data_IF_941456638224
#
_entry.id   IF_941456638224
#
_cell.length_a   1.000
_cell.length_b   1.000
_cell.length_c   1.000
_cell.angle_alpha   90.00
_cell.angle_beta   90.00
_cell.angle_gamma   90.00
#
_symmetry.space_group_name_H-M   'P 1'
#
loop_
_entity.id
_entity.type
_entity.pdbx_description
1 polymer ?
#
# COMPACT_ATOMS: atom_id res chain seq x y z
N UNK A 1 40.54 -4.22 17.59
CA UNK A 1 39.29 -4.05 17.04
C UNK A 1 39.03 -2.58 16.83
N UNK A 2 38.84 -1.97 15.76
CA UNK A 2 38.71 -0.95 15.53
C UNK A 2 37.15 -0.73 15.39
N UNK A 3 36.93 0.45 16.18
CA UNK A 3 35.58 1.23 16.49
C UNK A 3 34.64 1.77 15.28
N UNK A 4 33.78 0.35 14.40
CA UNK A 4 32.96 1.08 13.27
C UNK A 4 32.48 2.29 12.90
N UNK A 5 32.19 2.75 13.88
CA UNK A 5 30.93 3.98 14.15
C UNK A 5 31.72 4.84 15.18
N UNK A 6 32.25 6.42 14.94
CA UNK A 6 32.52 7.15 15.53
C UNK A 6 30.90 8.36 15.57
N UNK A 7 30.57 8.58 14.95
CA UNK A 7 29.28 9.06 14.76
C UNK A 7 28.05 8.81 14.01
N UNK A 8 26.99 9.25 14.29
CA UNK A 8 25.67 9.54 13.53
C UNK A 8 25.26 10.67 13.22
N UNK A 9 25.11 11.30 12.31
CA UNK A 9 24.04 12.20 11.71
C UNK A 9 22.51 12.07 11.39
N UNK A 10 21.48 12.55 11.73
CA UNK A 10 20.43 12.59 11.60
C UNK A 10 20.08 13.47 10.58
N UNK A 11 19.35 13.76 9.51
CA UNK A 11 18.74 14.32 8.33
C UNK A 11 17.66 14.24 7.33
N UNK A 12 16.70 14.79 7.87
CA UNK A 12 15.68 14.81 7.01
C UNK A 12 15.97 14.98 5.06
N UNK A 13 15.36 14.04 4.61
CA UNK A 13 15.80 13.65 3.20
C UNK A 13 14.43 13.86 2.32
N UNK A 14 13.11 14.20 2.93
CA UNK A 14 11.76 14.53 2.31
C UNK A 14 10.84 14.45 3.26
N UNK A 15 10.20 15.50 3.04
CA UNK A 15 8.94 16.03 3.76
C UNK A 15 9.48 17.56 4.96
N UNK A 16 8.41 18.46 4.91
CA UNK A 16 8.23 19.71 5.71
C UNK A 16 7.62 19.27 7.43
N UNK A 17 7.13 18.37 7.45
CA UNK A 17 6.51 18.01 8.87
C UNK A 17 5.14 18.47 8.45
N UNK A 18 5.10 18.98 8.07
CA UNK A 18 3.42 19.22 7.82
C UNK A 18 2.83 18.42 6.94
N UNK A 19 1.51 16.86 7.10
CA UNK A 19 0.88 16.33 6.59
C UNK A 19 -0.16 17.06 5.20
N UNK A 20 -0.03 16.59 4.37
CA UNK A 20 -0.47 16.99 3.39
C UNK A 20 0.11 16.25 1.50
N UNK A 21 -0.36 16.29 0.68
CA UNK A 21 0.36 16.22 -0.91
C UNK A 21 0.74 17.65 -1.34
N UNK A 22 1.95 17.87 -1.91
CA UNK A 22 1.99 18.23 -2.27
C UNK A 22 4.07 18.42 -2.77
N UNK A 23 4.66 19.27 -3.80
CA UNK A 23 5.99 19.31 -3.74
C UNK A 23 6.04 18.50 -5.19
N UNK A 24 5.59 18.10 -5.88
CA UNK A 24 5.71 17.04 -7.05
C UNK A 24 6.75 18.18 -7.94
N UNK A 25 8.20 17.84 -8.45
CA UNK A 25 8.77 18.65 -9.10
C UNK A 25 10.14 19.54 -8.76
N UNK A 26 9.84 19.77 -7.13
CA UNK A 26 10.47 20.41 -6.25
C UNK A 26 11.41 19.89 -5.18
N UNK A 27 12.08 20.65 -4.51
CA UNK A 27 13.25 19.78 -3.64
C UNK A 27 12.25 19.01 -2.36
N UNK A 28 12.43 17.88 -2.51
CA UNK A 28 11.90 17.08 -1.69
C UNK A 28 11.61 17.51 0.01
N UNK A 29 12.52 18.20 0.53
CA UNK A 29 12.47 18.60 1.80
C UNK A 29 11.02 20.04 1.73
N UNK A 30 10.85 20.40 0.32
CA UNK A 30 10.03 21.87 0.60
C UNK A 30 8.39 20.47 0.26
N UNK A 31 8.05 19.41 -0.04
CA UNK A 31 7.33 18.69 -0.17
C UNK A 31 6.31 18.12 1.28
N UNK A 32 5.05 18.34 1.10
CA UNK A 32 4.23 17.73 2.47
C UNK A 32 3.89 15.90 2.10
N UNK A 33 3.95 15.23 2.73
CA UNK A 33 3.81 13.92 2.88
C UNK A 33 3.08 13.57 3.76
N UNK A 34 1.45 12.75 3.75
CA UNK A 34 0.94 11.86 4.72
C UNK A 34 1.31 10.69 5.10
N UNK A 35 1.53 10.53 6.26
CA UNK A 35 2.01 8.85 6.93
C UNK A 35 2.48 8.42 5.53
N UNK A 36 3.90 8.84 5.28
CA UNK A 36 4.89 7.55 4.63
C UNK A 36 5.49 6.69 5.61
N UNK A 37 5.32 5.54 4.85
CA UNK A 37 5.26 4.10 6.04
C UNK A 37 6.87 3.06 5.37
N UNK A 38 6.55 2.99 4.23
CA UNK A 38 7.79 2.27 3.67
C UNK A 38 8.43 3.44 2.44
N UNK A 39 9.68 2.67 2.93
CA UNK A 39 11.47 3.36 2.05
C UNK A 39 11.76 1.87 1.34
N UNK A 40 11.89 2.43 0.49
CA UNK A 40 13.29 1.41 -0.74
C UNK A 40 14.15 2.61 -1.66
N UNK A 41 15.37 1.74 -1.28
CA UNK A 41 16.38 2.39 -2.56
C UNK A 41 16.73 1.75 -3.71
N UNK A 42 16.77 2.64 -4.77
CA UNK A 42 16.79 1.60 -6.00
C UNK A 42 18.93 1.14 -5.95
N UNK A 43 19.27 0.59 -7.09
CA UNK A 43 20.91 0.57 -7.42
C UNK A 43 21.50 1.80 -8.05
N UNK A 44 20.52 3.02 -8.31
CA UNK A 44 20.99 4.34 -8.36
C UNK A 44 20.80 5.52 -7.15
N UNK A 45 20.48 5.03 -6.16
CA UNK A 45 20.38 5.81 -4.81
C UNK A 45 18.78 6.56 -4.30
N UNK A 46 18.27 6.61 -5.86
CA UNK A 46 17.09 7.47 -5.69
C UNK A 46 16.04 6.57 -4.12
N UNK A 47 15.48 7.81 -3.56
CA UNK A 47 14.55 7.30 -2.68
C UNK A 47 13.24 7.20 -3.22
N UNK A 48 12.78 5.92 -2.95
CA UNK A 48 11.29 5.33 -2.94
C UNK A 48 10.80 5.80 -1.59
N UNK A 49 9.22 6.37 -1.52
CA UNK A 49 8.23 6.58 -0.08
C UNK A 49 6.61 5.92 -0.44
N UNK A 50 6.65 5.02 0.33
CA UNK A 50 5.25 4.97 0.50
C UNK A 50 4.28 5.83 0.91
N UNK A 51 3.71 7.20 0.63
CA UNK A 51 2.96 8.22 0.96
C UNK A 51 1.44 7.58 1.13
N UNK A 52 1.31 6.41 2.46
CA UNK A 52 0.20 5.80 2.59
C UNK A 52 -1.35 6.76 2.07
N UNK A 53 -1.12 7.97 3.04
CA UNK A 53 -2.53 8.26 3.12
C UNK A 53 -3.05 9.32 1.81
N UNK A 54 -1.63 9.67 0.95
CA UNK A 54 -2.41 10.10 -0.02
C UNK A 54 -2.05 9.01 -1.19
N UNK A 55 -1.81 7.63 -1.32
CA UNK A 55 -2.11 6.62 -2.02
C UNK A 55 -1.48 6.22 -3.02
N UNK A 56 0.03 7.22 -2.85
CA UNK A 56 0.69 7.14 -3.70
C UNK A 56 2.14 6.98 -3.45
N UNK A 57 3.07 6.51 -4.48
CA UNK A 57 4.16 6.25 -4.07
C UNK A 57 5.11 7.84 -4.79
N UNK A 58 6.04 8.55 -3.97
CA UNK A 58 6.69 8.93 -4.55
C UNK A 58 8.37 9.10 -4.25
N UNK A 59 9.12 9.77 -5.32
CA UNK A 59 10.43 9.08 -5.47
C UNK A 59 11.59 10.70 -5.44
N UNK A 60 12.40 10.57 -4.51
CA UNK A 60 13.10 11.49 -4.52
C UNK A 60 14.60 10.72 -5.26
N UNK A 61 14.72 12.34 -5.80
CA UNK A 61 15.82 11.72 -7.33
C UNK A 61 17.54 12.00 -6.48
N UNK A 62 18.07 11.02 -6.07
CA UNK A 62 19.44 11.24 -5.75
C UNK A 62 20.77 12.53 -6.33
N UNK A 63 20.25 12.63 -7.41
CA UNK A 63 21.20 13.69 -8.26
C UNK A 63 20.69 15.05 -7.82
N UNK A 64 19.41 15.35 -8.15
CA UNK A 64 18.72 16.39 -8.21
C UNK A 64 18.22 17.04 -6.86
N UNK A 65 17.61 15.79 -6.09
CA UNK A 65 16.53 15.69 -4.90
C UNK A 65 15.43 16.44 -4.50
N UNK A 66 15.17 16.26 -6.12
CA UNK A 66 13.36 16.41 -6.78
C UNK A 66 13.20 15.34 -6.00
N UNK A 67 11.40 16.15 -6.00
CA UNK A 67 10.33 14.58 -5.24
C UNK A 67 9.51 14.88 -6.44
N UNK A 68 8.82 13.60 -6.76
CA UNK A 68 7.65 13.21 -8.15
C UNK A 68 7.14 11.86 -7.39
N UNK A 69 5.54 12.22 -8.02
CA UNK A 69 4.83 11.45 -8.10
C UNK A 69 4.99 10.11 -8.94
N UNK A 70 5.55 8.54 -8.57
CA UNK A 70 5.90 7.59 -9.82
C UNK A 70 5.01 6.68 -9.87
N UNK A 71 4.19 6.29 -8.75
CA UNK A 71 3.19 5.31 -8.59
C UNK A 71 1.33 6.31 -8.20
N UNK A 72 0.41 6.13 -8.78
CA UNK A 72 -0.60 6.23 -8.22
C UNK A 72 -1.64 7.63 -9.18
N UNK A 73 -2.35 7.79 -9.44
CA UNK A 73 -3.19 9.59 -9.22
C UNK A 73 -2.90 10.10 -8.05
N UNK A 74 -2.83 11.65 -8.26
CA UNK A 74 -2.70 12.31 -7.30
C UNK A 74 -4.52 12.91 -6.84
N UNK A 75 -4.73 13.35 -6.12
CA UNK A 75 -5.61 13.62 -5.02
C UNK A 75 -6.73 14.57 -5.93
N UNK A 76 -5.85 15.91 -6.54
CA UNK A 76 -6.59 16.38 -7.86
C UNK A 76 -7.01 15.97 -9.06
N UNK A 77 -6.70 14.65 -9.40
CA UNK A 77 -6.31 13.97 -10.54
C UNK A 77 -7.74 13.00 -10.40
N UNK A 78 -8.13 12.21 -9.31
CA UNK A 78 -9.57 11.70 -8.60
C UNK A 78 -10.59 12.74 -8.64
N UNK A 79 -11.13 13.99 -9.63
CA UNK A 79 -12.08 14.39 -9.73
C UNK A 79 -13.36 13.69 -9.64
N UNK A 80 -14.39 13.88 -8.65
CA UNK A 80 -15.80 12.87 -8.92
C UNK A 80 -16.32 13.25 -10.25
N UNK A 81 -16.54 12.30 -11.16
CA UNK A 81 -17.22 12.29 -12.10
C UNK A 81 -19.00 13.60 -12.12
N UNK A 82 -18.72 14.36 -13.47
CA UNK A 82 -19.49 15.19 -13.27
C UNK A 82 -20.87 14.64 -12.75
N UNK A 83 -21.91 15.23 -11.78
CA UNK A 83 -22.92 14.60 -11.79
C UNK A 83 -23.73 15.06 -12.65
N UNK A 84 -24.44 14.31 -13.61
CA UNK A 84 -25.37 14.72 -14.65
C UNK A 84 -26.45 15.02 -13.84
N UNK A 85 -26.92 16.62 -13.85
CA UNK A 85 -27.92 16.83 -12.95
C UNK A 85 -29.21 16.36 -12.68
N UNK A 86 -30.06 15.85 -12.00
CA UNK A 86 -31.45 15.44 -12.20
C UNK A 86 -31.80 15.62 -10.68
N UNK A 87 -32.37 16.09 -10.51
CA UNK A 87 -32.99 16.29 -8.99
C UNK A 87 -34.12 15.70 -8.78
N UNK A 88 -33.91 14.49 -7.80
CA UNK A 88 -35.20 14.55 -6.42
C UNK A 88 -34.78 14.78 -5.13
N UNK A 89 -35.82 15.42 -4.62
CA UNK A 89 -35.52 15.55 -2.81
C UNK A 89 -36.52 14.59 -2.59
N UNK A 90 -36.34 13.38 -2.19
CA UNK A 90 -36.68 12.44 -1.15
C UNK A 90 -36.91 13.08 0.31
N UNK A 91 -38.08 12.81 0.87
CA UNK A 91 -38.85 13.29 1.61
C UNK A 91 -37.55 12.64 3.06
N UNK A 92 -37.37 13.22 4.74
CA UNK A 92 -36.66 12.60 5.74
C UNK A 92 -37.61 11.53 6.20
N UNK A 93 -37.06 10.14 5.97
CA UNK A 93 -37.90 9.50 7.00
C UNK A 93 -37.53 9.62 8.25
N UNK A 94 -38.04 9.74 9.11
CA UNK A 94 -37.57 9.58 10.77
C UNK A 94 -37.27 7.81 10.70
N UNK A 95 -35.70 7.63 10.94
CA UNK A 95 -35.24 6.43 11.67
C UNK A 95 -35.81 6.18 13.25
N UNK A 96 -36.24 4.93 13.30
CA UNK A 96 -36.95 4.77 14.86
C UNK A 96 -35.26 4.35 15.52
N UNK A 97 -35.22 4.50 16.65
CA UNK A 97 -33.56 4.19 17.25
C UNK A 97 -33.83 2.70 17.78
N UNK A 98 -34.84 1.88 17.46
CA UNK A 98 -34.81 0.56 18.56
C UNK A 98 -35.55 -0.95 17.81
N UNK A 99 -34.64 -0.81 16.39
CA UNK A 99 -34.56 -2.32 15.62
C UNK A 99 -33.23 -2.94 15.88
N UNK A 100 -32.97 -3.31 16.81
CA UNK A 100 -31.84 -4.43 17.18
C UNK A 100 -32.23 -5.35 16.29
N UNK A 101 -31.12 -5.51 14.93
CA UNK A 101 -30.69 -6.63 14.35
C UNK A 101 -29.43 -6.86 13.76
N UNK A 102 -28.36 -8.02 14.68
CA UNK A 102 -27.49 -8.54 13.92
C UNK A 102 -26.95 -8.79 12.68
N UNK A 103 -26.27 -7.85 11.83
CA UNK A 103 -25.76 -7.92 10.52
C UNK A 103 -24.48 -6.94 10.62
N UNK A 104 -23.14 -7.13 11.51
CA UNK A 104 -22.47 -6.42 10.64
C UNK A 104 -21.34 -6.13 9.87
N UNK A 105 -22.12 -5.44 8.55
CA UNK A 105 -21.83 -4.91 7.44
C UNK A 105 -20.81 -3.21 7.49
N UNK A 106 -19.92 -3.63 7.80
CA UNK A 106 -18.36 -2.40 7.85
C UNK A 106 -18.68 -0.96 6.82
N UNK A 107 -19.82 -0.39 7.46
CA UNK A 107 -20.09 0.70 6.79
C UNK A 107 -19.28 1.81 6.70
N UNK A 108 -18.41 1.95 5.41
CA UNK A 108 -17.40 2.86 5.25
C UNK A 108 -18.19 4.25 4.92
N UNK A 109 -18.32 4.49 6.34
CA UNK A 109 -18.41 6.45 6.04
C UNK A 109 -17.37 7.58 5.52
N UNK A 110 -18.42 7.99 4.40
CA UNK A 110 -17.37 9.24 4.15
C UNK A 110 -17.43 10.38 4.46
N UNK A 111 -16.23 10.83 5.57
CA UNK A 111 -16.99 12.32 6.15
C UNK A 111 -16.92 13.66 5.06
N UNK A 112 -17.93 14.40 4.67
CA UNK A 112 -17.72 15.34 4.24
C UNK A 112 -18.55 16.85 5.12
N UNK A 113 -16.63 17.60 5.48
CA UNK A 113 -16.80 18.93 5.92
C UNK A 113 -17.43 19.88 4.94
N UNK A 114 -18.90 20.73 5.81
CA UNK A 114 -19.21 21.82 5.03
C UNK A 114 -18.56 23.10 5.24
N UNK A 115 -18.72 24.50 4.85
CA UNK A 115 -18.30 25.73 5.12
C UNK A 115 -18.24 26.20 6.11
N UNK A 116 -19.53 25.27 7.07
CA UNK A 116 -19.96 25.86 8.41
C UNK A 116 -18.85 24.69 9.18
N UNK A 117 -18.23 24.13 8.64
CA UNK A 117 -16.99 22.90 9.42
C UNK A 117 -17.93 21.95 10.66
N UNK A 118 -19.18 21.38 9.78
CA UNK A 118 -20.09 20.87 10.46
C UNK A 118 -19.71 19.37 9.28
N UNK A 119 -19.37 18.29 9.82
CA UNK A 119 -19.13 17.05 9.63
C UNK A 119 -20.69 16.67 9.35
N UNK A 120 -20.56 16.10 8.06
CA UNK A 120 -21.47 15.41 7.34
C UNK A 120 -21.35 13.59 7.10
N UNK A 121 -22.07 12.72 7.66
CA UNK A 121 -21.28 11.04 7.41
C UNK A 121 -22.66 11.30 6.37
N UNK A 122 -22.25 11.06 4.95
CA UNK A 122 -23.00 10.36 3.77
C UNK A 122 -23.39 8.68 4.15
N UNK A 123 -24.61 8.16 4.17
CA UNK A 123 -24.48 6.90 4.33
C UNK A 123 -24.87 6.35 2.91
N UNK A 124 -24.37 5.87 2.21
CA UNK A 124 -24.77 4.82 1.23
C UNK A 124 -24.01 5.13 -0.33
N UNK A 125 -22.34 6.59 -0.01
CA UNK A 125 -21.63 6.23 -1.16
C UNK A 125 -20.45 4.66 -1.43
N UNK A 126 -20.90 4.13 -2.22
CA UNK A 126 -20.12 3.22 -2.23
C UNK A 126 -18.40 3.93 -2.39
N UNK A 127 -17.78 4.04 -1.15
CA UNK A 127 -16.51 4.59 -1.02
C UNK A 127 -15.78 4.34 -2.90
N UNK A 128 -14.91 5.12 -3.34
CA UNK A 128 -14.52 5.01 -4.30
C UNK A 128 -13.72 4.26 -5.10
N UNK A 129 -13.70 3.29 -5.68
CA UNK A 129 -12.99 1.88 -6.26
C UNK A 129 -11.63 2.50 -6.22
N UNK A 130 -10.36 2.43 -5.18
CA UNK A 130 -8.91 2.59 -4.88
C UNK A 130 -8.56 1.75 -5.52
N UNK A 131 -8.82 1.10 -6.43
CA UNK A 131 -7.97 0.24 -7.44
C UNK A 131 -8.73 -0.03 -9.10
N UNK A 132 -7.17 0.18 -9.98
CA UNK A 132 -7.14 -0.04 -11.24
C UNK A 132 -5.63 0.11 -11.89
N UNK A 133 -6.14 0.71 -13.22
CA UNK A 133 -4.32 1.31 -13.81
C UNK A 133 -3.90 -0.42 -13.82
N UNK A 134 -3.93 -1.28 -14.17
CA UNK A 134 -3.05 -2.17 -14.48
C UNK A 134 -3.24 -2.42 -16.40
N UNK A 135 -1.85 -3.01 -16.13
CA UNK A 135 -2.03 -2.49 -17.87
C UNK A 135 -1.78 -1.21 -18.53
N UNK A 136 -1.57 -0.50 -17.55
CA UNK A 136 -1.90 1.05 -17.96
C UNK A 136 -0.37 2.06 -16.96
N UNK A 137 -0.36 2.69 -17.76
CA UNK A 137 1.06 3.70 -16.67
C UNK A 137 0.49 3.59 -15.39
N UNK A 138 2.08 3.77 -14.75
CA UNK A 138 1.86 3.68 -13.27
C UNK A 138 1.50 4.61 -12.35
N UNK A 139 1.72 5.83 -13.29
CA UNK A 139 0.80 7.32 -12.62
C UNK A 139 -0.27 7.25 -13.00
N UNK A 140 -0.91 6.39 -13.42
CA UNK A 140 -2.88 7.06 -13.71
C UNK A 140 -3.45 5.86 -12.97
N UNK A 141 -2.54 5.17 -12.11
CA UNK A 141 -3.00 3.88 -11.18
C UNK A 141 -3.97 4.06 -9.96
N UNK A 142 -4.68 3.50 -9.19
CA UNK A 142 -5.61 3.47 -7.98
C UNK A 142 -4.83 2.84 -7.23
N UNK A 143 -4.26 3.05 -6.25
CA UNK A 143 -3.66 2.25 -4.97
C UNK A 143 -4.34 2.78 -3.52
N UNK A 144 -4.28 2.28 -2.57
CA UNK A 144 -5.40 2.11 -1.67
C UNK A 144 -4.34 1.94 -0.36
N UNK A 145 -3.66 3.21 0.24
CA UNK A 145 -3.19 2.69 1.51
C UNK A 145 -1.91 2.30 1.53
N UNK A 146 -0.98 2.59 0.09
CA UNK A 146 0.44 1.75 0.38
C UNK A 146 1.51 1.85 1.13
N UNK A 147 1.61 0.31 2.05
CA UNK A 147 2.45 0.60 3.30
C UNK A 147 3.58 0.11 2.99
N UNK A 148 4.26 -0.66 1.96
CA UNK A 148 5.48 -0.67 1.60
C UNK A 148 6.10 -0.75 0.23
N UNK A 149 7.29 -0.64 -0.21
CA UNK A 149 7.78 -0.68 -1.39
C UNK A 149 9.10 -1.44 -1.69
N UNK A 150 9.51 -2.49 -2.31
CA UNK A 150 10.09 -2.90 -2.82
C UNK A 150 10.83 -2.54 -4.16
N UNK A 151 12.63 -2.64 -3.98
CA UNK A 151 13.22 -2.51 -6.03
C UNK A 151 13.98 -3.58 -5.75
N UNK A 152 13.85 -4.49 -7.12
CA UNK A 152 14.81 -5.51 -7.03
C UNK A 152 16.23 -4.78 -8.53
N UNK A 153 16.95 -6.01 -8.83
CA UNK A 153 18.11 -5.25 -9.30
C UNK A 153 18.63 -4.89 -10.91
N UNK A 154 17.17 -5.17 -11.45
CA UNK A 154 16.11 -4.51 -12.55
C UNK A 154 15.87 -3.49 -12.55
N UNK A 155 15.37 -2.97 -11.52
CA UNK A 155 14.79 -1.46 -11.13
C UNK A 155 13.31 -1.72 -11.53
N UNK A 156 12.61 -3.21 -10.92
CA UNK A 156 11.69 -2.76 -11.12
C UNK A 156 10.79 -2.64 -9.41
N UNK A 157 9.45 -1.84 -9.36
CA UNK A 157 9.15 -1.40 -7.95
C UNK A 157 8.22 -2.35 -7.75
N UNK A 158 7.84 -2.97 -6.68
CA UNK A 158 6.85 -3.39 -5.86
C UNK A 158 6.48 -2.53 -5.30
N UNK A 159 5.20 -2.85 -4.95
CA UNK A 159 4.31 -2.14 -3.76
C UNK A 159 3.45 -2.95 -2.99
N UNK A 160 2.88 -2.82 -1.99
CA UNK A 160 2.05 -3.42 -1.29
C UNK A 160 1.08 -2.28 -0.99
N UNK A 161 -0.03 -2.66 -1.94
CA UNK A 161 -0.92 -1.86 -2.12
C UNK A 161 -2.66 -2.86 -1.00
N UNK A 162 -1.67 -2.44 -0.04
CA UNK A 162 -2.15 -2.98 1.59
C UNK A 162 -3.49 -2.85 1.39
N UNK A 163 -4.52 -1.95 1.27
CA UNK A 163 -6.40 -1.73 1.42
C UNK A 163 -6.75 -2.53 0.28
N UNK A 164 -6.52 -2.40 -0.91
CA UNK A 164 -6.31 -3.36 -2.01
C UNK A 164 -6.27 -5.19 -1.88
N UNK A 165 -5.55 -5.66 -0.69
CA UNK A 165 -5.04 -7.06 -0.70
C UNK A 165 -4.25 -7.68 -1.80
N UNK A 166 -3.49 -6.66 -2.34
CA UNK A 166 -2.44 -6.55 -3.65
C UNK A 166 -0.75 -6.49 -3.37
N UNK A 167 -0.09 -6.94 -4.11
CA UNK A 167 1.29 -6.67 -4.16
C UNK A 167 1.08 -6.09 -5.95
N UNK A 168 1.34 -4.82 -6.31
CA UNK A 168 1.47 -4.40 -7.52
C UNK A 168 3.09 -4.18 -7.81
N UNK A 169 3.36 -4.37 -9.30
CA UNK A 169 4.74 -4.38 -9.96
C UNK A 169 4.60 -3.03 -10.77
N UNK A 170 5.87 -2.07 -10.70
CA UNK A 170 5.70 -1.31 -11.98
C UNK A 170 7.11 -1.56 -12.82
N UNK A 171 6.80 -2.27 -13.84
CA UNK A 171 8.30 -2.30 -15.11
C UNK A 171 8.86 -1.07 -15.01
N UNK A 172 10.38 -1.20 -14.59
CA UNK A 172 11.22 -0.35 -15.03
C UNK A 172 11.46 0.30 -15.85
N UNK A 173 11.17 -0.41 -17.28
CA UNK A 173 11.58 -0.23 -18.63
C UNK A 173 10.13 1.02 -19.48
N UNK A 174 9.18 0.31 -18.72
CA UNK A 174 8.19 0.49 -19.60
C UNK A 174 7.03 1.02 -19.05
N UNK A 175 7.43 1.47 -17.65
CA UNK A 175 6.45 2.19 -16.65
C UNK A 175 4.95 1.80 -16.23
N UNK A 176 4.94 0.47 -16.73
CA UNK A 176 3.17 0.05 -16.91
C UNK A 176 3.31 -0.83 -15.68
N UNK A 177 2.25 -0.86 -14.86
CA UNK A 177 1.29 -1.18 -13.36
C UNK A 177 0.64 -2.36 -13.91
N UNK A 178 1.21 -3.34 -13.09
CA UNK A 178 0.40 -4.57 -13.41
C UNK A 178 0.24 -5.40 -11.20
N UNK A 179 -0.64 -5.87 -11.41
CA UNK A 179 -1.14 -7.00 -10.17
C UNK A 179 0.23 -8.28 -9.85
N UNK A 180 0.95 -8.09 -8.91
CA UNK A 180 1.90 -9.09 -8.94
C UNK A 180 1.33 -10.50 -7.93
N UNK A 181 0.75 -9.91 -6.88
CA UNK A 181 0.50 -10.93 -6.31
C UNK A 181 -0.77 -10.47 -5.71
N UNK A 182 -1.99 -11.72 -5.51
CA UNK A 182 -3.54 -11.36 -4.51
C UNK A 182 -4.34 -10.73 -5.63
N UNK A 183 -5.30 -11.48 -5.32
CA UNK A 183 -6.57 -11.36 -5.67
C UNK A 183 -7.60 -10.30 -5.29
N UNK A 184 -7.14 -9.41 -4.37
CA UNK A 184 -8.17 -8.29 -3.80
C UNK A 184 -9.17 -9.19 -2.96
N UNK A 185 -9.02 -10.28 -2.00
CA UNK A 185 -9.93 -10.80 -1.56
C UNK A 185 -8.91 -10.96 -0.07
N UNK A 186 -9.52 -10.48 1.01
CA UNK A 186 -9.17 -10.34 2.08
C UNK A 186 -9.17 -11.89 2.81
N UNK A 187 -8.20 -12.73 2.44
CA UNK A 187 -8.11 -14.01 2.94
C UNK A 187 -7.21 -14.90 2.33
N UNK A 188 -6.80 -15.99 3.04
CA UNK A 188 -5.44 -16.53 2.74
C UNK A 188 -5.69 -17.55 1.82
N UNK A 189 -5.00 -18.44 0.49
CA UNK A 189 -4.91 -18.97 -0.41
C UNK A 189 -3.85 -18.92 -1.47
N UNK A 190 -3.86 -20.26 -2.22
CA UNK A 190 -2.69 -20.04 -3.56
C UNK A 190 -1.47 -20.10 -3.70
N UNK A 191 -1.21 -20.74 -2.24
CA UNK A 191 0.05 -21.68 -2.21
C UNK A 191 0.02 -22.71 -3.53
N UNK A 192 1.14 -22.73 -3.95
CA UNK A 192 1.55 -23.50 -4.95
C UNK A 192 1.75 -23.31 -6.23
N UNK A 193 0.20 -22.37 -6.45
CA UNK A 193 0.23 -21.34 -7.90
C UNK A 193 0.88 -19.99 -8.22
N UNK A 194 -0.05 -19.58 -9.21
CA UNK A 194 0.51 -18.41 -9.49
C UNK A 194 -0.25 -17.20 -8.60
N UNK A 195 1.01 -16.46 -8.12
CA UNK A 195 0.35 -15.05 -7.26
C UNK A 195 -0.28 -14.10 -7.60
N UNK A 196 -0.86 -14.10 -8.79
CA UNK A 196 -2.27 -12.98 -8.69
C UNK A 196 -3.51 -13.62 -8.88
N UNK A 197 -2.80 -15.12 -8.52
CA UNK A 197 -4.42 -16.25 -8.07
C UNK A 197 -4.65 -16.58 -7.09
N UNK A 198 -3.10 -16.30 -6.23
CA UNK A 198 -3.49 -16.35 -4.77
C UNK A 198 -4.31 -15.02 -3.70
N UNK A 199 -4.99 -15.41 -2.26
CA UNK A 199 -5.65 -14.26 -2.01
C UNK A 199 -4.61 -13.99 -0.45
N UNK A 200 -4.03 -12.46 -0.78
CA UNK A 200 -3.75 -12.28 0.38
C UNK A 200 -4.40 -11.39 1.43
N UNK A 201 -4.44 -10.91 2.53
CA UNK A 201 -5.02 -10.11 3.55
C UNK A 201 -3.67 -8.69 4.02
N UNK A 202 -3.86 -7.82 3.45
CA UNK A 202 -3.30 -6.83 4.33
C UNK A 202 -1.86 -6.71 4.44
N UNK A 203 -1.59 -7.22 2.87
CA UNK A 203 0.41 -7.56 2.52
C UNK A 203 1.19 -5.90 3.40
N UNK A 204 1.90 -6.05 4.36
CA UNK A 204 2.32 -4.76 5.11
C UNK A 204 3.85 -4.32 4.67
N UNK A 205 4.52 -5.33 4.85
CA UNK A 205 5.77 -5.61 3.74
C UNK A 205 6.11 -6.37 3.06
N UNK A 206 7.73 -6.02 2.40
CA UNK A 206 7.66 -6.13 1.00
C UNK A 206 9.50 -6.30 1.35
N UNK A 207 9.86 -7.36 0.49
CA UNK A 207 11.71 -7.80 0.54
C UNK A 207 11.72 -8.43 -0.67
N UNK A 208 12.63 -7.92 -1.23
CA UNK A 208 13.30 -8.79 -2.96
C UNK A 208 14.89 -9.11 -2.39
N UNK A 209 15.65 -10.79 -2.88
CA UNK A 209 16.74 -11.18 -2.12
C UNK A 209 16.81 -10.74 -3.88
N UNK A 210 18.66 -11.60 -4.18
CA UNK A 210 19.32 -11.32 -5.04
C UNK A 210 18.97 -12.48 -5.65
N UNK A 211 18.36 -13.72 -5.08
CA UNK A 211 17.73 -14.96 -5.79
C UNK A 211 16.94 -14.45 -6.65
N UNK A 212 16.36 -13.26 -6.54
CA UNK A 212 14.78 -13.17 -7.40
C UNK A 212 13.58 -13.56 -6.74
N UNK A 213 13.69 -13.65 -5.09
CA UNK A 213 11.94 -13.75 -3.95
C UNK A 213 11.42 -12.72 -3.60
N UNK A 214 10.91 -12.40 -3.94
CA UNK A 214 9.58 -11.14 -3.04
C UNK A 214 8.88 -11.72 -2.38
N UNK A 215 9.39 -11.59 -1.12
CA UNK A 215 8.61 -11.69 0.36
C UNK A 215 8.15 -10.79 0.42
N UNK A 216 6.62 -11.45 1.27
CA UNK A 216 5.35 -10.75 1.19
C UNK A 216 4.92 -10.85 3.10
N UNK A 217 4.98 -10.18 3.79
CA UNK A 217 4.38 -10.10 4.93
C UNK A 217 3.22 -10.09 4.83
N UNK A 218 2.35 -11.33 4.65
CA UNK A 218 1.20 -11.16 4.54
C UNK A 218 0.30 -11.15 6.20
N UNK A 219 0.13 -9.78 6.20
CA UNK A 219 0.37 -9.75 7.88
C UNK A 219 -1.33 -10.11 8.29
N UNK A 220 -2.32 -9.82 8.22
CA UNK A 220 -3.69 -10.24 8.48
C UNK A 220 -4.04 -11.77 8.01
N UNK A 221 -3.32 -12.40 7.46
CA UNK A 221 -2.99 -13.62 7.57
C UNK A 221 -1.97 -14.51 8.44
N UNK A 222 -1.05 -13.63 8.89
CA UNK A 222 -0.27 -14.38 10.16
C UNK A 222 0.90 -15.11 9.44
N UNK A 223 1.45 -14.72 8.20
CA UNK A 223 2.06 -15.67 7.30
C UNK A 223 3.46 -14.67 6.61
N UNK A 224 4.55 -14.86 6.18
CA UNK A 224 5.10 -14.67 5.40
C UNK A 224 5.09 -15.72 4.33
N UNK A 225 4.86 -14.93 2.95
CA UNK A 225 4.83 -15.80 1.73
C UNK A 225 5.97 -15.20 0.78
N UNK A 226 6.59 -16.02 -0.26
CA UNK A 226 6.72 -15.76 -0.92
C UNK A 226 7.13 -16.04 -2.38
N UNK A 227 6.91 -15.20 -3.30
CA UNK A 227 6.61 -15.26 -4.94
C UNK A 227 8.23 -15.83 -5.60
N UNK A 228 8.65 -16.75 -6.18
CA UNK A 228 9.80 -16.67 -7.24
C UNK A 228 9.16 -15.84 -8.38
N UNK A 229 10.34 -15.02 -8.54
CA UNK A 229 9.93 -13.96 -9.72
C UNK A 229 10.06 -14.33 -11.32
N UNK A 230 10.36 -15.77 -11.19
CA UNK A 230 10.74 -16.02 -12.96
C UNK A 230 9.50 -17.14 -12.64
N UNK A 231 9.32 -17.66 -12.03
CA UNK A 231 8.07 -18.69 -12.32
C UNK A 231 6.56 -18.04 -11.80
N UNK A 232 6.67 -17.02 -11.12
CA UNK A 232 5.03 -16.58 -10.51
C UNK A 232 4.74 -17.20 -9.29
N UNK A 233 5.31 -18.19 -8.37
CA UNK A 233 4.81 -19.06 -7.72
C UNK A 233 5.03 -18.60 -6.69
N UNK A 234 3.70 -18.46 -5.88
CA UNK A 234 3.23 -18.10 -5.00
C UNK A 234 3.80 -19.18 -3.58
N UNK A 235 4.44 -19.18 -2.30
CA UNK A 235 4.56 -20.23 -1.34
C UNK A 235 4.65 -19.71 -0.03
N UNK A 236 4.08 -20.18 0.97
CA UNK A 236 4.08 -19.65 2.57
C UNK A 236 5.50 -20.36 2.73
N UNK A 237 6.46 -19.43 3.47
CA UNK A 237 7.89 -19.34 4.02
C UNK A 237 7.90 -19.24 5.78
N UNK A 238 6.81 -18.89 6.24
CA UNK A 238 7.02 -18.60 7.54
C UNK A 238 5.15 -18.93 8.10
N UNK A 239 5.12 -19.26 9.13
CA UNK A 239 3.84 -18.88 9.98
C UNK A 239 2.76 -19.48 9.58
N UNK A 240 2.15 -20.64 10.35
CA UNK A 240 0.75 -21.42 9.86
C UNK A 240 -0.38 -20.69 10.15
N UNK A 241 -0.26 -19.46 10.21
CA UNK A 241 -1.70 -18.49 10.48
C UNK A 241 -2.61 -17.71 11.47
N UNK A 242 -1.91 -18.80 12.67
CA UNK A 242 -2.50 -18.36 13.78
C UNK A 242 -1.73 -17.27 14.31
N UNK A 243 -2.54 -16.07 14.80
CA UNK A 243 -1.73 -15.25 15.54
C UNK A 243 -1.68 -15.54 16.90
N UNK A 244 -0.36 -16.24 17.41
CA UNK A 244 0.16 -16.40 18.41
C UNK A 244 1.41 -16.42 18.56
N UNK A 245 2.12 -16.67 19.89
CA UNK A 245 3.83 -17.30 19.91
C UNK A 245 3.62 -18.38 20.47
N UNK A 246 4.20 -19.30 19.88
CA UNK A 246 4.49 -20.68 20.08
C UNK A 246 6.01 -21.88 20.27
N UNK A 247 6.45 -20.60 20.65
CA UNK A 247 8.41 -20.72 21.00
C UNK A 247 9.03 -20.83 19.81
N UNK A 248 10.36 -21.00 19.59
CA UNK A 248 11.53 -20.88 19.16
C UNK A 248 11.89 -22.53 18.58
N UNK A 249 12.84 -22.82 17.69
CA UNK A 249 13.26 -23.82 17.42
C UNK A 249 12.18 -25.01 16.63
N UNK A 250 11.11 -24.64 15.99
CA UNK A 250 10.53 -25.24 14.73
C UNK A 250 10.47 -24.66 13.36
N UNK A 251 10.39 -26.00 12.66
CA UNK A 251 10.21 -25.10 10.94
C UNK A 251 9.55 -23.85 11.11
N UNK A 252 9.87 -22.59 10.11
CA UNK A 252 9.37 -21.54 10.14
C UNK A 252 8.20 -21.57 10.02
N UNK A 253 7.79 -22.48 8.73
CA UNK A 253 5.92 -22.72 8.43
C UNK A 253 5.24 -23.23 9.24
N UNK A 254 5.51 -24.35 10.62
CA UNK A 254 4.98 -24.35 11.62
C UNK A 254 5.09 -23.44 12.87
N UNK A 255 5.48 -22.59 12.40
CA UNK A 255 5.85 -21.96 13.78
C UNK A 255 4.36 -20.30 13.55
N UNK A 256 3.74 -19.80 14.91
CA UNK A 256 3.01 -18.88 14.69
C UNK A 256 3.70 -17.57 14.55
N UNK A 257 3.24 -16.61 14.07
CA UNK A 257 3.52 -15.15 14.14
C UNK A 257 2.26 -14.44 14.16
N UNK A 258 2.40 -13.25 14.56
CA UNK A 258 1.26 -12.47 15.39
C UNK A 258 1.76 -11.24 14.44
N UNK A 259 0.88 -11.29 13.38
CA UNK A 259 0.80 -9.73 12.34
C UNK A 259 2.41 -9.07 12.11
N UNK A 260 2.79 -10.00 10.95
CA UNK A 260 4.04 -9.86 10.74
C UNK A 260 4.11 -8.67 9.79
N UNK A 261 4.96 -6.91 9.80
CA UNK A 261 4.73 -6.18 9.57
C UNK A 261 6.02 -5.41 8.87
N UNK A 262 7.35 -5.93 9.24
CA UNK A 262 8.07 -5.75 8.89
C UNK A 262 9.25 -6.96 8.11
N UNK A 263 9.95 -6.59 7.10
CA UNK A 263 10.70 -7.65 6.13
C UNK A 263 12.14 -6.74 6.04
N UNK A 264 13.09 -7.62 5.64
CA UNK A 264 14.81 -6.78 5.32
C UNK A 264 15.42 -8.38 5.01
#
# INVERSE_FOLDING_TARGET
MATLFTSWTLATRAGTGEPGFSGDGRPALQACLNEPKGLAIDGRGNLFVADSENHVVRRVDRVTGLISTVVGCTPEEVAPAPQSGGGDVVPEEEVDPLAETSHKTTEQFTQQTDLSGTVRYLVGAAAPKRYGGDGGPATEALLNFPTAVAVDAQGHLYIADTMNHRVRRVDAQTGIITTMAGTGQARFSGDGGPADRAALNEPAALAVDAQGQLYIADQSNNRVRAVDLKTGIIRTVAGMGSAAYDGDGKPAVESSLAGPSGLA
#
